data_IF_511818864932
#
_entry.id   IF_511818864932
#
_cell.length_a   1.000
_cell.length_b   1.000
_cell.length_c   1.000
_cell.angle_alpha   90.00
_cell.angle_beta   90.00
_cell.angle_gamma   90.00
#
_symmetry.space_group_name_H-M   'P 1'
#
loop_
_entity.id
_entity.type
_entity.pdbx_description
1 polymer ?
#
# COMPACT_ATOMS: atom_id res chain seq x y z
N UNK A 1 -34.34 15.26 -8.48
CA UNK A 1 -33.98 13.58 -9.00
C UNK A 1 -33.65 13.11 -7.53
N UNK A 2 -34.11 12.00 -7.16
CA UNK A 2 -33.60 11.35 -5.88
C UNK A 2 -33.67 9.98 -6.74
N UNK A 3 -31.97 9.74 -7.15
CA UNK A 3 -32.01 8.63 -7.66
C UNK A 3 -31.32 7.46 -6.68
N UNK A 4 -32.37 6.29 -6.59
CA UNK A 4 -32.66 5.60 -5.37
C UNK A 4 -31.06 4.72 -4.60
N UNK A 5 -30.84 5.61 -3.32
CA UNK A 5 -30.05 5.11 -2.81
C UNK A 5 -30.42 3.81 -2.07
N UNK A 6 -31.66 3.14 -2.22
CA UNK A 6 -31.41 2.11 -1.87
C UNK A 6 -30.60 0.65 -2.28
N UNK A 7 -30.29 0.87 -3.42
CA UNK A 7 -29.88 -0.65 -3.69
C UNK A 7 -28.25 -0.71 -3.12
N UNK A 8 -27.23 0.01 -2.20
CA UNK A 8 -26.19 -0.81 -1.45
C UNK A 8 -26.75 -1.26 -0.41
N UNK A 9 -27.69 -1.57 0.31
CA UNK A 9 -28.38 -2.37 1.05
C UNK A 9 -28.30 -4.04 0.55
N UNK A 10 -26.96 -5.02 0.81
CA UNK A 10 -27.04 -6.19 0.32
C UNK A 10 -28.56 -6.86 1.41
N UNK A 11 -29.41 -7.10 -0.42
CA UNK A 11 -30.25 -7.82 0.33
C UNK A 11 -30.79 -9.28 0.58
N UNK A 12 -30.01 -9.52 1.81
CA UNK A 12 -30.10 -11.10 2.51
C UNK A 12 -31.60 -12.20 1.75
N UNK A 13 -32.64 -11.49 1.54
CA UNK A 13 -33.32 -12.18 1.05
C UNK A 13 -33.55 -12.42 -0.35
N UNK A 14 -32.56 -12.29 -1.17
CA UNK A 14 -32.16 -12.39 -2.42
C UNK A 14 -32.01 -14.09 -2.82
N UNK A 15 -32.47 -14.70 -4.03
CA UNK A 15 -32.34 -16.28 -3.80
C UNK A 15 -32.74 -16.54 -5.37
N UNK A 16 -31.57 -16.98 -5.58
CA UNK A 16 -31.41 -17.20 -7.51
C UNK A 16 -32.18 -17.83 -8.16
N UNK A 17 -33.21 -18.39 -8.06
CA UNK A 17 -34.18 -18.61 -8.33
C UNK A 17 -35.75 -18.22 -7.89
N UNK A 18 -35.52 -16.90 -7.42
CA UNK A 18 -37.04 -16.58 -6.98
C UNK A 18 -37.67 -15.27 -8.06
N UNK A 19 -38.74 -15.46 -8.66
CA UNK A 19 -38.79 -14.29 -9.55
C UNK A 19 -39.12 -13.50 -9.90
N UNK A 20 -38.33 -12.80 -8.56
CA UNK A 20 -38.41 -11.57 -8.12
C UNK A 20 -37.10 -11.01 -9.36
N UNK A 21 -36.14 -11.43 -9.62
CA UNK A 21 -35.34 -10.43 -10.34
C UNK A 21 -33.86 -10.41 -9.71
N UNK A 22 -33.95 -11.19 -9.05
CA UNK A 22 -32.62 -11.43 -8.02
C UNK A 22 -31.56 -11.00 -8.89
N UNK A 23 -30.28 -10.34 -9.25
CA UNK A 23 -29.44 -11.29 -9.87
C UNK A 23 -28.10 -10.97 -8.96
N UNK A 24 -27.11 -11.85 -8.91
CA UNK A 24 -25.83 -11.94 -8.43
C UNK A 24 -25.17 -10.30 -8.08
N UNK A 25 -25.33 -9.94 -7.11
CA UNK A 25 -24.68 -8.50 -6.36
C UNK A 25 -23.30 -8.67 -6.76
N UNK A 26 -22.88 -8.42 -7.78
CA UNK A 26 -21.42 -8.62 -7.97
C UNK A 26 -20.68 -7.01 -7.80
N UNK A 27 -19.63 -7.06 -6.35
CA UNK A 27 -19.05 -5.90 -6.12
C UNK A 27 -18.66 -4.96 -6.83
N UNK A 28 -18.55 -3.74 -6.93
CA UNK A 28 -18.25 -2.54 -7.93
C UNK A 28 -17.52 -1.78 -7.24
N UNK A 29 -17.34 -0.61 -7.81
CA UNK A 29 -16.53 0.37 -7.23
C UNK A 29 -17.24 1.46 -6.64
N UNK A 30 -18.66 1.27 -6.63
CA UNK A 30 -19.19 1.43 -5.50
C UNK A 30 -19.09 1.20 -3.66
N UNK A 31 -18.67 -0.31 -3.71
CA UNK A 31 -18.02 -0.73 -2.74
C UNK A 31 -16.75 -0.24 -1.82
N UNK A 32 -16.40 1.04 -2.77
CA UNK A 32 -15.33 1.57 -2.35
C UNK A 32 -15.60 3.06 -1.96
N UNK A 33 -16.97 3.60 -1.99
CA UNK A 33 -17.35 4.31 -2.26
C UNK A 33 -18.50 4.65 -0.48
N UNK A 34 -17.47 5.02 0.86
CA UNK A 34 -17.90 5.14 2.17
C UNK A 34 -18.86 6.62 2.23
N UNK A 35 -19.76 6.23 3.46
CA UNK A 35 -20.43 7.71 3.39
C UNK A 35 -19.80 7.97 4.82
N UNK A 36 -20.03 9.28 4.78
CA UNK A 36 -19.11 9.88 6.12
C UNK A 36 -19.52 9.31 7.21
N UNK A 37 -18.85 9.32 7.87
CA UNK A 37 -19.00 8.61 9.65
C UNK A 37 -19.92 10.21 10.33
N UNK A 38 -18.76 11.34 9.96
CA UNK A 38 -19.70 12.03 10.46
C UNK A 38 -18.96 13.60 9.72
N UNK A 39 -19.41 15.13 9.52
CA UNK A 39 -19.11 16.11 9.04
C UNK A 39 -18.89 17.00 10.06
N UNK A 40 -17.45 17.72 9.85
CA UNK A 40 -17.10 18.75 11.20
C UNK A 40 -16.35 19.76 9.97
N UNK A 41 -17.33 21.08 9.88
CA UNK A 41 -16.97 22.15 9.03
C UNK A 41 -16.44 21.89 7.97
N UNK A 42 -17.13 21.40 7.00
CA UNK A 42 -17.08 20.68 5.76
C UNK A 42 -16.03 19.75 5.26
N UNK A 43 -15.31 19.21 6.40
CA UNK A 43 -14.97 17.83 5.89
C UNK A 43 -15.30 17.22 6.50
N UNK A 44 -15.33 15.20 5.57
CA UNK A 44 -15.98 14.40 5.73
C UNK A 44 -14.87 13.75 6.40
N UNK A 45 -15.40 13.06 7.02
CA UNK A 45 -14.37 11.75 8.39
C UNK A 45 -15.00 10.49 7.60
N UNK A 46 -14.28 9.86 6.97
CA UNK A 46 -15.04 8.26 6.57
C UNK A 46 -13.73 7.45 7.22
N UNK A 47 -14.51 6.03 6.94
CA UNK A 47 -14.26 4.88 7.84
C UNK A 47 -12.55 4.63 7.72
N UNK A 48 -11.94 5.16 6.34
CA UNK A 48 -10.84 5.02 5.56
C UNK A 48 -9.82 5.76 6.62
N UNK A 49 -10.46 6.72 6.72
CA UNK A 49 -9.29 8.27 7.09
C UNK A 49 -9.19 7.42 8.74
N UNK A 50 -10.07 6.72 9.72
CA UNK A 50 -10.58 6.31 10.68
C UNK A 50 -9.26 5.44 11.18
N UNK A 51 -10.00 4.55 9.63
CA UNK A 51 -8.31 3.24 10.25
C UNK A 51 -6.95 3.94 9.60
N UNK A 52 -6.58 4.51 8.79
CA UNK A 52 -5.33 5.61 7.83
C UNK A 52 -4.60 6.13 9.96
N UNK A 53 -5.55 6.70 10.92
CA UNK A 53 -5.30 7.36 12.18
C UNK A 53 -4.96 5.80 13.15
N UNK A 54 -6.06 4.76 13.33
CA UNK A 54 -5.77 4.14 13.87
C UNK A 54 -4.26 2.90 14.06
N UNK A 55 -3.80 3.32 12.52
CA UNK A 55 -2.75 2.26 12.04
C UNK A 55 -1.80 3.23 12.49
N UNK A 56 -1.08 4.55 12.46
CA UNK A 56 -0.88 5.58 12.86
C UNK A 56 -0.34 5.19 14.20
N UNK A 57 -1.55 5.33 15.08
CA UNK A 57 -1.45 5.01 16.37
C UNK A 57 -0.99 3.62 16.58
N UNK A 58 -1.22 2.63 16.15
CA UNK A 58 -1.13 1.27 16.59
C UNK A 58 0.73 1.40 16.24
N UNK A 59 1.62 1.47 14.90
CA UNK A 59 2.39 1.72 14.29
C UNK A 59 3.00 2.73 15.80
N UNK A 60 2.93 3.34 16.47
CA UNK A 60 3.49 4.18 17.21
C UNK A 60 3.83 3.66 18.17
N UNK A 61 2.50 3.47 19.03
CA UNK A 61 1.96 2.57 20.26
C UNK A 61 3.17 1.33 20.10
N UNK A 62 2.98 0.73 19.13
CA UNK A 62 3.92 -0.94 19.19
C UNK A 62 5.90 -0.09 19.79
N UNK A 63 6.02 0.40 18.61
CA UNK A 63 7.61 0.78 18.92
C UNK A 63 7.52 1.12 20.14
N UNK A 64 6.78 2.55 20.74
CA UNK A 64 7.49 3.08 22.00
C UNK A 64 6.85 2.34 22.91
N UNK A 65 6.38 0.95 22.79
CA UNK A 65 5.97 -0.23 23.79
C UNK A 65 7.51 -0.55 23.91
N UNK A 66 7.90 -1.20 22.85
CA UNK A 66 8.81 -2.10 22.61
C UNK A 66 10.14 -1.82 22.70
N UNK A 67 10.62 -0.13 22.65
CA UNK A 67 11.84 0.37 22.77
C UNK A 67 11.81 1.11 24.12
N UNK A 68 10.92 1.88 24.23
CA UNK A 68 10.46 2.88 25.17
C UNK A 68 11.13 2.16 26.59
N UNK A 69 11.76 1.23 27.09
CA UNK A 69 12.31 0.73 28.13
C UNK A 69 12.97 -0.54 27.51
N UNK A 70 14.12 -0.27 26.44
CA UNK A 70 14.54 -1.44 26.49
C UNK A 70 15.56 -2.32 27.12
N UNK A 71 15.16 -3.32 27.84
CA UNK A 71 16.11 -4.13 28.23
C UNK A 71 17.35 -5.13 27.86
N UNK A 72 18.67 -5.17 28.40
CA UNK A 72 19.54 -5.88 27.56
C UNK A 72 18.94 -7.63 27.46
N UNK A 73 18.45 -8.24 28.83
CA UNK A 73 17.26 -9.41 28.48
C UNK A 73 16.16 -8.72 27.28
N UNK A 74 15.81 -8.88 26.34
CA UNK A 74 14.83 -8.71 25.69
C UNK A 74 13.30 -9.78 25.94
N UNK A 75 12.40 -8.89 26.40
CA UNK A 75 10.55 -9.36 26.65
C UNK A 75 10.31 -9.74 25.10
N UNK A 76 9.15 -10.71 25.21
CA UNK A 76 8.69 -10.83 24.07
C UNK A 76 8.07 -10.05 23.22
N UNK A 77 7.76 -8.89 23.80
CA UNK A 77 7.28 -7.52 22.65
C UNK A 77 8.57 -7.06 22.61
N UNK A 78 9.68 -6.76 22.80
CA UNK A 78 10.60 -6.18 22.31
C UNK A 78 11.64 -6.71 21.20
N UNK A 79 11.55 -8.24 21.45
CA UNK A 79 12.06 -9.70 21.06
C UNK A 79 11.55 -9.05 18.79
N UNK A 80 10.19 -9.32 19.19
CA UNK A 80 9.51 -9.46 17.65
C UNK A 80 9.56 -8.01 17.24
N UNK A 81 9.71 -6.60 18.33
CA UNK A 81 10.00 -5.14 17.36
C UNK A 81 11.28 -5.12 17.07
N UNK A 82 12.66 -5.66 17.26
CA UNK A 82 14.00 -5.71 17.24
C UNK A 82 13.97 -6.90 15.61
N UNK A 83 13.13 -8.14 15.69
CA UNK A 83 13.50 -9.04 14.76
C UNK A 83 12.70 -8.04 13.51
N UNK A 84 11.82 -7.19 13.56
CA UNK A 84 10.76 -6.83 12.89
C UNK A 84 11.85 -5.39 12.22
N UNK A 85 12.57 -4.59 13.09
CA UNK A 85 13.30 -3.61 12.69
C UNK A 85 14.63 -4.43 11.64
N UNK A 86 15.46 -5.15 12.91
CA UNK A 86 16.62 -5.81 12.06
C UNK A 86 16.27 -6.41 10.38
N UNK A 87 14.92 -6.87 10.26
CA UNK A 87 14.52 -7.37 8.95
C UNK A 87 15.01 -6.58 8.08
N UNK A 88 13.99 -5.24 8.30
CA UNK A 88 13.91 -4.13 7.23
C UNK A 88 15.17 -3.36 6.95
N UNK A 89 16.37 -3.60 8.34
CA UNK A 89 17.42 -3.05 8.35
C UNK A 89 18.73 -3.98 7.57
N UNK A 90 18.72 -5.14 7.83
CA UNK A 90 19.34 -5.62 7.15
C UNK A 90 19.07 -6.38 5.78
N UNK A 91 18.23 -6.74 5.94
CA UNK A 91 17.57 -7.60 4.44
C UNK A 91 16.70 -6.40 3.27
N UNK A 92 16.69 -4.77 3.50
CA UNK A 92 16.62 -4.03 2.83
C UNK A 92 17.46 -3.14 3.07
N UNK A 93 17.56 -2.32 3.78
CA UNK A 93 17.88 -1.20 3.89
C UNK A 93 19.63 -1.37 3.46
N UNK A 94 20.41 -2.06 4.02
CA UNK A 94 21.70 -2.35 4.12
C UNK A 94 22.23 -3.32 2.73
N UNK A 95 21.48 -3.99 2.50
CA UNK A 95 21.52 -4.60 1.34
C UNK A 95 21.47 -3.77 0.20
N UNK A 96 20.52 -2.21 0.07
CA UNK A 96 20.56 -1.95 -0.78
C UNK A 96 21.42 -0.32 -0.83
N UNK A 97 21.38 0.33 -0.02
CA UNK A 97 22.36 1.35 0.47
C UNK A 97 23.55 1.09 1.07
N UNK A 98 24.28 0.30 1.64
CA UNK A 98 25.23 -0.11 1.96
C UNK A 98 24.82 0.16 3.96
N UNK A 99 25.79 -0.44 4.57
CA UNK A 99 25.62 -0.08 6.44
C UNK A 99 26.02 1.67 6.62
N UNK A 100 26.80 2.23 5.57
CA UNK A 100 27.41 3.69 6.06
C UNK A 100 26.36 4.66 6.03
N UNK A 101 25.62 4.68 5.00
CA UNK A 101 24.86 5.31 4.57
C UNK A 101 23.53 5.24 4.89
N UNK A 102 22.92 4.09 4.84
CA UNK A 102 21.93 3.42 5.30
C UNK A 102 21.06 3.67 6.97
N UNK A 103 22.54 3.58 7.77
CA UNK A 103 21.91 3.54 8.87
C UNK A 103 21.13 5.24 9.10
N UNK A 104 21.53 5.74 8.32
CA UNK A 104 21.04 7.33 8.58
C UNK A 104 19.14 7.22 7.99
N UNK A 105 18.80 6.57 7.36
CA UNK A 105 17.36 6.04 6.54
C UNK A 105 16.46 5.09 7.24
N UNK A 106 17.40 3.74 7.80
CA UNK A 106 16.74 2.81 8.78
C UNK A 106 15.23 3.34 9.25
N UNK A 107 15.11 4.41 9.81
CA UNK A 107 14.06 5.04 11.14
C UNK A 107 12.97 5.17 10.47
N UNK A 108 12.79 6.03 8.26
CA UNK A 108 12.08 6.39 7.69
C UNK A 108 11.67 4.77 7.37
N UNK A 109 12.58 3.71 7.03
CA UNK A 109 12.79 2.96 6.24
C UNK A 109 11.41 1.74 7.12
N UNK A 110 11.94 1.51 8.17
CA UNK A 110 11.16 0.68 9.33
C UNK A 110 9.64 1.67 9.10
N UNK A 111 9.29 2.78 9.45
CA UNK A 111 8.13 3.46 9.26
C UNK A 111 7.14 3.06 8.19
N UNK A 112 8.05 2.91 7.23
CA UNK A 112 7.06 3.32 5.66
C UNK A 112 6.50 1.89 5.56
N UNK A 113 7.33 0.53 6.05
CA UNK A 113 7.32 -0.39 6.25
C UNK A 113 6.08 -1.34 6.91
N UNK A 114 6.25 -0.51 8.32
CA UNK A 114 5.21 -1.60 8.93
C UNK A 114 4.06 -0.58 8.60
N UNK A 115 3.92 0.53 8.67
CA UNK A 115 2.97 1.85 8.18
C UNK A 115 1.95 1.23 6.99
N UNK A 116 2.86 0.76 5.95
CA UNK A 116 2.05 0.04 4.94
C UNK A 116 1.37 -1.36 4.91
N UNK A 117 2.69 -2.21 5.85
CA UNK A 117 1.67 -3.66 5.97
C UNK A 117 0.59 -3.35 7.01
N UNK A 118 0.68 -2.83 7.99
CA UNK A 118 -0.43 -2.48 9.00
C UNK A 118 -1.70 -1.89 7.99
N UNK A 119 -1.61 -0.76 7.01
CA UNK A 119 -2.63 -0.51 6.51
C UNK A 119 -3.37 -1.25 5.48
N UNK A 120 -2.40 -2.15 4.95
CA UNK A 120 -3.24 -3.22 4.18
C UNK A 120 -3.93 -4.57 4.87
N UNK A 121 -2.91 -4.89 6.08
CA UNK A 121 -3.53 -5.75 6.81
C UNK A 121 -5.20 -5.87 7.21
N UNK A 122 -5.67 -4.74 7.31
CA UNK A 122 -6.95 -4.16 7.69
C UNK A 122 -8.23 -5.15 6.45
N UNK A 123 -7.70 -5.23 5.73
CA UNK A 123 -8.49 -6.35 4.81
C UNK A 123 -9.30 -7.12 5.01
N UNK A 124 -7.88 -8.22 6.14
CA UNK A 124 -8.14 -9.81 6.44
C UNK A 124 -8.84 -9.24 7.37
N UNK A 125 -8.66 -8.32 8.38
CA UNK A 125 -9.23 -8.19 9.66
C UNK A 125 -10.81 -7.85 9.47
N UNK A 126 -11.58 -9.19 10.25
CA UNK A 126 -13.31 -9.25 10.22
C UNK A 126 -14.25 -7.45 9.79
N UNK A 127 -14.03 -6.93 11.21
CA UNK A 127 -14.35 -5.80 11.51
C UNK A 127 -13.76 -4.33 10.95
N UNK A 128 -13.19 -4.85 10.28
CA UNK A 128 -12.63 -3.44 9.78
C UNK A 128 -12.73 -3.87 7.88
N UNK A 129 -12.40 -5.30 7.09
CA UNK A 129 -13.06 -5.71 5.61
C UNK A 129 -12.53 -4.57 4.21
N UNK A 130 -11.18 -3.86 4.87
CA UNK A 130 -11.26 -2.82 3.56
C UNK A 130 -9.77 -2.48 3.98
N UNK A 131 -8.64 -2.80 2.83
CA UNK A 131 -7.34 -1.95 2.82
C UNK A 131 -7.22 -0.53 2.66
N UNK A 132 -7.04 -0.03 3.52
CA UNK A 132 -6.31 1.75 3.20
C UNK A 132 -5.96 2.33 2.05
N UNK A 133 -4.72 1.65 1.69
CA UNK A 133 -4.03 1.40 0.65
C UNK A 133 -4.93 1.35 -0.76
N UNK A 134 -6.14 0.79 -0.86
CA UNK A 134 -7.25 0.95 -1.76
C UNK A 134 -8.05 2.16 -2.47
N UNK A 135 -7.63 3.54 -1.26
CA UNK A 135 -7.96 4.57 -1.61
C UNK A 135 -6.40 5.14 -2.04
N UNK A 136 -6.35 5.52 -3.50
CA UNK A 136 -5.39 5.87 -4.17
C UNK A 136 -4.87 6.74 -3.22
N UNK A 137 -5.34 7.98 -2.99
CA UNK A 137 -5.01 9.22 -1.98
C UNK A 137 -3.65 8.45 -1.10
N UNK A 138 -3.99 7.83 -0.44
CA UNK A 138 -3.02 7.37 0.93
C UNK A 138 -1.79 7.08 -0.09
N UNK A 139 -2.02 5.67 -0.98
CA UNK A 139 -0.29 5.05 -2.20
C UNK A 139 0.16 6.92 -2.34
N UNK A 140 -0.35 7.30 -2.63
CA UNK A 140 0.21 8.73 -3.17
C UNK A 140 0.78 9.80 -2.26
N UNK A 141 0.20 9.94 -1.46
CA UNK A 141 0.91 10.51 0.06
C UNK A 141 2.31 10.18 0.19
N UNK A 142 2.08 8.95 0.54
CA UNK A 142 3.32 7.78 1.05
C UNK A 142 4.46 8.29 -0.01
N UNK A 143 4.10 7.94 -1.51
CA UNK A 143 4.83 8.15 -2.38
C UNK A 143 5.45 9.19 -2.68
N UNK A 144 4.58 10.52 -2.39
CA UNK A 144 4.99 12.06 -2.53
C UNK A 144 5.94 11.79 -1.30
N UNK A 145 5.87 11.05 -0.29
CA UNK A 145 7.13 11.17 1.16
C UNK A 145 8.73 10.70 0.63
N UNK A 146 8.09 9.74 -0.41
CA UNK A 146 9.51 9.18 -0.56
C UNK A 146 10.01 9.98 -1.50
N UNK A 147 9.37 10.65 -2.63
CA UNK A 147 9.68 11.34 -3.79
C UNK A 147 10.62 12.71 -3.56
N UNK A 148 9.65 13.55 -2.17
CA UNK A 148 9.94 14.76 -1.92
C UNK A 148 11.50 14.17 -1.16
N UNK A 149 11.22 13.29 -0.13
CA UNK A 149 13.09 12.63 0.24
C UNK A 149 14.23 12.75 -0.92
N UNK A 150 13.56 12.07 -1.69
CA UNK A 150 14.64 12.12 -2.87
C UNK A 150 14.87 13.06 -3.20
N UNK A 151 14.06 14.32 -3.93
CA UNK A 151 14.40 15.12 -4.21
C UNK A 151 15.19 16.43 -3.69
N UNK A 152 15.00 16.16 -2.29
CA UNK A 152 15.68 17.18 -1.41
C UNK A 152 16.78 16.56 -0.77
N UNK A 153 17.06 15.21 -1.14
CA UNK A 153 18.56 14.85 -1.49
C UNK A 153 19.45 14.71 -2.39
N UNK A 154 18.99 14.50 -3.47
CA UNK A 154 19.61 15.28 -4.51
C UNK A 154 20.11 16.50 -4.71
N UNK A 155 18.87 17.16 -4.60
CA UNK A 155 19.37 18.99 -4.61
C UNK A 155 21.02 18.88 -3.44
N UNK A 156 20.55 18.54 -2.51
CA UNK A 156 21.76 18.83 -1.06
C UNK A 156 23.02 18.38 -2.04
N UNK A 157 22.73 16.88 -2.36
CA UNK A 157 24.12 16.50 -2.71
C UNK A 157 24.84 17.02 -3.94
N UNK A 158 24.06 17.26 -5.17
CA UNK A 158 24.73 17.71 -6.26
C UNK A 158 24.52 18.85 -6.67
N UNK A 159 23.93 20.06 -5.86
CA UNK A 159 22.80 21.20 -6.40
C UNK A 159 22.14 20.92 -7.10
N UNK A 160 21.82 22.59 -7.66
CA UNK A 160 20.68 22.94 -8.81
C UNK A 160 21.15 22.37 -10.16
N UNK A 161 22.16 22.25 -10.84
CA UNK A 161 22.66 22.06 -11.83
C UNK A 161 22.90 20.03 -11.96
N UNK A 162 23.63 19.87 -10.47
CA UNK A 162 23.59 18.52 -10.59
C UNK A 162 22.33 17.66 -10.48
N UNK A 163 21.08 17.90 -9.88
CA UNK A 163 20.00 17.59 -10.16
C UNK A 163 19.28 17.36 -11.54
N UNK A 164 19.47 18.04 -12.29
CA UNK A 164 19.07 18.51 -13.72
C UNK A 164 19.78 17.08 -14.42
N UNK A 165 21.41 16.70 -14.36
CA UNK A 165 22.14 16.42 -14.65
C UNK A 165 21.70 14.34 -13.95
N UNK A 166 21.29 14.60 -13.05
CA UNK A 166 21.10 13.23 -12.39
C UNK A 166 19.64 12.74 -12.90
N UNK A 167 18.79 13.98 -12.77
CA UNK A 167 17.04 13.56 -13.56
C UNK A 167 17.25 13.55 -15.03
N UNK A 168 18.02 13.80 -16.01
CA UNK A 168 18.17 13.89 -16.94
C UNK A 168 19.12 12.34 -17.49
N UNK A 169 19.92 12.01 -16.55
CA UNK A 169 20.90 10.82 -16.78
C UNK A 169 21.61 11.15 -18.18
N UNK A 170 21.71 12.75 -17.92
CA UNK A 170 23.07 13.09 -18.90
C UNK A 170 24.66 12.58 -18.82
N UNK A 171 25.04 11.49 -19.78
CA UNK A 171 25.78 10.76 -19.86
C UNK A 171 26.43 11.70 -21.41
N UNK A 172 27.54 12.19 -21.66
CA UNK A 172 28.04 12.66 -22.62
C UNK A 172 28.72 11.19 -23.97
N UNK A 173 28.67 9.91 -23.10
CA UNK A 173 29.17 9.03 -23.93
C UNK A 173 28.02 8.75 -25.36
N UNK A 174 26.69 9.66 -25.13
CA UNK A 174 25.14 8.89 -25.74
C UNK A 174 25.58 9.54 -27.28
N UNK A 175 25.96 10.77 -27.04
CA UNK A 175 26.61 11.31 -28.41
C UNK A 175 25.23 11.96 -29.41
N UNK A 176 25.15 11.46 -30.41
CA UNK A 176 23.54 12.24 -31.33
C UNK A 176 22.18 12.17 -30.68
N UNK A 177 22.04 10.62 -29.57
CA UNK A 177 20.95 10.23 -29.03
C UNK A 177 20.54 11.14 -27.65
N UNK A 178 21.74 11.55 -27.45
CA UNK A 178 21.34 12.47 -25.86
C UNK A 178 20.29 13.13 -25.43
N UNK A 179 19.58 14.19 -26.48
CA UNK A 179 18.74 15.16 -26.12
C UNK A 179 17.25 13.86 -26.31
N UNK A 180 17.46 13.21 -26.99
CA UNK A 180 16.14 11.95 -26.85
C UNK A 180 16.53 11.31 -25.49
N UNK A 181 16.89 10.59 -24.83
CA UNK A 181 17.36 10.08 -24.03
C UNK A 181 17.09 11.30 -22.72
N UNK A 182 17.61 12.25 -22.52
CA UNK A 182 16.89 13.28 -22.04
C UNK A 182 16.01 13.79 -21.47
N UNK A 183 15.20 13.86 -22.68
CA UNK A 183 13.53 14.08 -22.46
C UNK A 183 13.10 12.58 -22.04
N UNK A 184 13.13 11.60 -22.20
CA UNK A 184 12.78 10.35 -21.77
C UNK A 184 13.17 9.78 -20.45
N UNK A 185 14.53 10.67 -19.95
CA UNK A 185 14.73 10.21 -18.38
C UNK A 185 14.05 11.41 -17.60
N UNK A 186 13.96 12.13 -18.31
CA UNK A 186 13.25 13.43 -17.53
C UNK A 186 11.49 12.98 -17.19
N UNK A 187 11.05 12.74 -17.87
CA UNK A 187 9.66 12.52 -17.73
C UNK A 187 9.61 10.75 -17.09
N UNK A 188 10.37 10.46 -17.45
CA UNK A 188 10.51 8.69 -16.21
C UNK A 188 10.92 8.85 -14.75
N UNK A 189 11.65 9.90 -14.86
CA UNK A 189 12.17 9.91 -13.15
C UNK A 189 11.70 11.04 -12.69
N UNK A 190 10.84 12.42 -13.38
CA UNK A 190 10.21 12.79 -12.35
C UNK A 190 7.88 12.51 -12.42
N UNK A 191 8.05 11.90 -13.35
CA UNK A 191 6.46 11.75 -13.46
C UNK A 191 5.98 9.78 -13.37
N UNK A 192 7.01 9.55 -13.67
CA UNK A 192 6.69 7.75 -14.47
C UNK A 192 6.84 7.26 -12.54
N UNK A 193 7.85 7.25 -12.10
CA UNK A 193 8.46 6.50 -10.79
C UNK A 193 7.31 7.08 -9.86
N UNK A 194 7.05 8.34 -9.06
CA UNK A 194 6.20 8.46 -8.23
C UNK A 194 4.63 8.06 -8.66
N UNK A 195 4.11 7.89 -9.55
CA UNK A 195 2.89 7.87 -10.09
C UNK A 195 2.98 6.07 -10.35
N UNK A 196 3.64 5.10 -10.79
CA UNK A 196 3.76 3.46 -10.61
C UNK A 196 4.31 3.29 -9.14
N UNK A 197 4.66 3.91 -8.33
CA UNK A 197 5.18 3.55 -7.44
C UNK A 197 3.93 3.84 -6.24
N UNK A 198 3.10 5.12 -6.20
CA UNK A 198 1.64 4.91 -5.81
C UNK A 198 0.50 3.67 -6.55
N UNK A 199 0.88 3.67 -7.47
CA UNK A 199 -0.17 2.77 -8.47
C UNK A 199 -0.47 1.25 -8.26
N UNK A 200 0.92 1.17 -7.64
CA UNK A 200 1.65 -0.32 -7.66
C UNK A 200 0.61 -0.50 -6.14
N UNK A 201 1.01 -0.21 -5.00
CA UNK A 201 0.07 0.00 -4.33
C UNK A 201 -1.01 0.00 -3.96
N UNK A 202 -2.12 0.68 -4.46
CA UNK A 202 -3.26 1.00 -4.94
C UNK A 202 -3.72 -0.38 -5.73
N UNK A 203 -3.05 -0.42 -6.90
CA UNK A 203 -3.71 -1.71 -8.05
C UNK A 203 -3.69 -2.88 -7.45
N UNK A 204 -2.66 -3.00 -6.45
CA UNK A 204 -2.37 -4.79 -5.88
C UNK A 204 -3.44 -4.55 -4.89
N UNK A 205 -3.73 -3.51 -3.76
CA UNK A 205 -4.63 -3.58 -2.64
C UNK A 205 -6.15 -3.53 -3.12
N UNK A 206 -6.36 -2.83 -3.98
CA UNK A 206 -7.83 -2.35 -4.94
C UNK A 206 -8.35 -3.90 -5.82
N UNK A 207 -7.32 -4.78 -6.26
CA UNK A 207 -7.38 -5.95 -7.17
C UNK A 207 -7.53 -7.02 -5.84
N UNK A 208 -6.98 -7.25 -4.73
CA UNK A 208 -6.94 -8.27 -3.93
C UNK A 208 -8.15 -7.90 -3.47
N UNK A 209 -8.71 -7.19 -2.55
CA UNK A 209 -9.80 -7.08 -2.35
C UNK A 209 -11.58 -7.08 -2.68
N UNK A 210 -11.15 -6.70 -4.43
CA UNK A 210 -12.64 -6.95 -5.18
C UNK A 210 -12.54 -8.62 -5.30
N UNK A 211 -11.05 -9.36 -5.58
CA UNK A 211 -11.07 -10.60 -5.72
C UNK A 211 -12.12 -11.11 -4.47
N UNK A 212 -11.58 -10.76 -3.08
CA UNK A 212 -11.67 -11.47 -2.22
C UNK A 212 -13.66 -11.08 -1.69
N UNK A 213 -13.68 -9.98 -1.74
CA UNK A 213 -15.31 -9.70 -1.83
C UNK A 213 -15.97 -10.12 -2.67
N UNK A 214 -15.96 -10.68 -3.90
CA UNK A 214 -16.15 -11.41 -5.16
C UNK A 214 -16.76 -12.73 -4.87
N UNK A 215 -15.42 -13.70 -4.08
CA UNK A 215 -15.66 -15.30 -3.51
C UNK A 215 -16.34 -15.54 -2.66
N UNK A 216 -15.89 -14.14 -1.69
CA UNK A 216 -16.85 -14.33 -0.04
C UNK A 216 -18.42 -14.15 -0.58
N UNK A 217 -18.71 -12.94 -1.28
CA UNK A 217 -20.35 -13.01 -1.68
C UNK A 217 -21.11 -14.17 -2.83
N UNK A 218 -19.84 -14.44 -3.61
CA UNK A 218 -20.53 -15.56 -4.35
C UNK A 218 -20.53 -17.20 -3.18
N UNK A 219 -19.93 -17.03 -2.60
CA UNK A 219 -19.86 -18.48 -1.52
C UNK A 219 -20.93 -17.93 -1.21
N UNK A 220 -21.77 -16.62 -0.25
CA UNK A 220 -22.88 -17.14 0.22
C UNK A 220 -24.08 -17.04 -0.57
N UNK A 221 -24.18 -16.24 -1.44
CA UNK A 221 -25.02 -16.55 -2.74
C UNK A 221 -25.62 -17.69 -3.06
N UNK A 222 -24.44 -18.62 -3.35
CA UNK A 222 -24.25 -20.07 -3.62
C UNK A 222 -25.33 -20.85 -2.80
N UNK A 223 -24.62 -20.38 -1.30
CA UNK A 223 -25.33 -21.20 -0.06
C UNK A 223 -26.56 -21.48 0.10
N UNK A 224 -27.51 -20.26 -0.17
CA UNK A 224 -28.88 -19.93 -0.28
C UNK A 224 -29.42 -20.41 -1.84
N UNK A 225 -28.95 -21.66 -2.42
CA UNK A 225 -29.63 -22.08 -3.94
C UNK A 225 -29.07 -23.76 -3.78
N UNK A 226 -29.66 -24.17 -4.56
CA UNK A 226 -29.62 -25.68 -4.81
C UNK A 226 -28.20 -26.10 -5.03
N UNK A 227 -27.34 -24.97 -5.16
CA UNK A 227 -25.62 -25.32 -5.95
C UNK A 227 -24.76 -25.29 -4.86
N UNK A 228 -25.11 -25.69 -3.55
CA UNK A 228 -24.50 -25.83 -2.69
C UNK A 228 -22.98 -26.22 -2.40
N UNK A 229 -22.57 -27.39 -3.69
CA UNK A 229 -21.49 -27.73 -3.65
C UNK A 229 -20.56 -26.65 -4.73
N UNK A 230 -20.77 -25.80 -5.24
CA UNK A 230 -20.95 -24.87 -6.31
C UNK A 230 -20.40 -23.57 -4.76
N UNK A 231 -20.74 -23.51 -3.65
CA UNK A 231 -20.79 -22.76 -2.47
C UNK A 231 -19.55 -23.13 -1.92
N UNK A 232 -19.57 -24.87 -1.24
CA UNK A 232 -18.29 -25.11 -0.52
C UNK A 232 -17.31 -24.55 -1.57
N UNK A 233 -16.59 -24.98 -3.07
CA UNK A 233 -16.06 -24.33 -3.69
C UNK A 233 -15.33 -23.18 -3.97
N UNK A 234 -16.45 -22.31 -3.83
CA UNK A 234 -16.31 -21.01 -3.47
C UNK A 234 -15.85 -20.43 -2.38
N UNK A 235 -16.33 -21.02 -1.08
CA UNK A 235 -15.56 -20.98 0.48
C UNK A 235 -14.28 -20.72 0.12
N UNK A 236 -13.39 -22.44 0.09
CA UNK A 236 -12.48 -22.95 -0.50
C UNK A 236 -11.98 -21.54 -1.17
N UNK A 237 -11.95 -21.06 -2.49
CA UNK A 237 -11.28 -19.99 -2.97
C UNK A 237 -11.24 -18.84 -2.12
N UNK A 238 -12.32 -18.58 -1.33
CA UNK A 238 -12.22 -17.19 -0.54
C UNK A 238 -10.93 -17.37 0.78
N UNK A 239 -10.64 -18.69 1.35
CA UNK A 239 -10.17 -19.13 1.84
C UNK A 239 -8.42 -18.96 1.30
N UNK A 240 -8.58 -19.73 0.24
CA UNK A 240 -7.13 -19.36 -0.39
C UNK A 240 -6.73 -18.00 -0.95
N UNK A 241 -7.72 -17.12 -1.44
CA UNK A 241 -7.70 -15.89 -1.60
C UNK A 241 -7.18 -14.90 -0.45
N UNK A 242 -7.38 -15.49 0.87
CA UNK A 242 -6.91 -14.64 1.93
C UNK A 242 -5.65 -15.05 2.20
N UNK A 243 -5.52 -16.17 2.19
CA UNK A 243 -3.67 -16.31 2.20
C UNK A 243 -2.59 -15.91 1.37
N UNK A 244 -3.56 -15.72 0.56
CA UNK A 244 -2.62 -15.00 -1.07
C UNK A 244 -2.41 -13.81 -0.64
N UNK A 245 -3.61 -12.89 -0.37
CA UNK A 245 -3.72 -11.40 0.14
C UNK A 245 -2.65 -11.12 0.74
N UNK A 246 -2.78 -11.94 2.10
CA UNK A 246 -1.52 -11.61 3.13
C UNK A 246 -0.22 -11.68 2.80
N UNK A 247 0.03 -13.19 1.98
CA UNK A 247 1.20 -12.51 1.68
C UNK A 247 1.48 -11.84 0.72
N UNK A 248 0.53 -11.36 -0.48
CA UNK A 248 1.16 -9.80 -1.50
C UNK A 248 0.95 -8.76 -0.28
N UNK A 249 0.53 -8.69 0.74
CA UNK A 249 0.52 -7.57 1.61
C UNK A 249 1.93 -7.50 1.93
N UNK A 250 2.46 -8.54 2.03
CA UNK A 250 3.69 -8.37 2.63
C UNK A 250 4.74 -8.30 1.95
N UNK A 251 4.65 -8.38 0.35
CA UNK A 251 5.44 -8.65 -0.15
C UNK A 251 5.08 -6.98 -0.71
N UNK A 252 4.16 -6.81 -0.58
CA UNK A 252 4.07 -5.53 -1.73
C UNK A 252 4.58 -4.51 -0.79
N UNK A 253 4.52 -4.30 1.15
CA UNK A 253 5.48 -3.40 1.80
C UNK A 253 7.00 -3.81 1.31
N UNK A 254 7.59 -4.68 1.50
CA UNK A 254 9.17 -5.06 1.07
C UNK A 254 9.73 -4.26 0.17
N UNK A 255 8.33 -4.22 -1.13
CA UNK A 255 9.05 -3.90 -2.69
C UNK A 255 8.44 -2.16 -2.46
N UNK A 256 7.62 -1.57 -1.59
CA UNK A 256 7.43 0.01 -1.91
C UNK A 256 9.02 0.09 -1.05
N UNK A 257 9.57 -0.54 0.42
CA UNK A 257 10.40 -0.11 0.29
C UNK A 257 12.09 -0.16 0.16
N UNK A 258 11.85 -1.45 -0.44
CA UNK A 258 13.11 -1.38 -1.52
C UNK A 258 13.09 -0.40 -2.37
N UNK A 259 12.13 0.00 -3.08
CA UNK A 259 11.81 0.81 -4.07
C UNK A 259 12.27 2.07 -3.53
N UNK A 260 12.41 2.72 -2.58
CA UNK A 260 12.02 3.74 -1.77
C UNK A 260 13.74 3.70 -1.50
N UNK A 261 14.37 2.77 -1.47
CA UNK A 261 15.90 2.55 -0.60
C UNK A 261 16.91 2.86 -2.00
N UNK A 262 15.89 1.97 -3.15
CA UNK A 262 16.96 2.55 -4.73
C UNK A 262 16.48 3.79 -5.29
N UNK A 263 15.62 4.32 -4.91
CA UNK A 263 15.88 5.88 -5.24
C UNK A 263 16.74 6.75 -3.82
N UNK A 264 16.37 6.55 -3.18
CA UNK A 264 17.66 7.16 -2.11
C UNK A 264 19.10 6.69 -2.59
N UNK A 265 19.62 5.71 -3.02
CA UNK A 265 20.87 5.15 -3.64
C UNK A 265 20.98 5.78 -4.98
N UNK A 266 20.28 5.97 -5.73
CA UNK A 266 20.20 6.95 -6.95
C UNK A 266 20.29 8.33 -6.56
N UNK A 267 20.00 8.74 -5.41
CA UNK A 267 20.10 10.34 -5.21
C UNK A 267 21.60 10.28 -4.82
N UNK A 268 22.22 9.29 -4.13
CA UNK A 268 23.34 8.89 -3.45
C UNK A 268 24.33 8.37 -4.00
N UNK A 269 24.38 8.10 -5.72
CA UNK A 269 25.69 7.78 -6.74
C UNK A 269 26.05 9.07 -6.68
N UNK A 270 27.47 8.97 -7.28
CA UNK A 270 28.54 9.50 -7.86
C UNK A 270 28.06 9.42 -9.23
N UNK A 271 28.21 10.02 -10.32
CA UNK A 271 27.91 10.07 -11.50
C UNK A 271 29.66 10.94 -11.91
N UNK A 272 30.47 9.82 -12.08
CA UNK A 272 31.64 9.87 -12.15
C UNK A 272 31.93 10.10 -14.19
#
# INVERSE_FOLDING_TARGET
>A
MSADQTQLAFDWSCRIMSDNGCGFPAPGLNSFLFKPLFTVGGFEFNKVMLLALVTTLLVVTFFSAAFGKAKVVPGKLQMVGEAGYDFVRRGIVYETLGKREGEKWVPLMVSLFFFVWLMNIWSVIPLAQFPVSSVIAFPMVLAAIVYITWVALTFKKHGFVGFFKNVTGYDKSLGAVLPLVMVIEFFSNLLVRPFTHAVRLFANMFAGHLMLVMFTVASWYLMNSWMVPAAGVSFIMTLAMILFELFVQAVQAYVFVLLACSYIQGALAEHH
#
